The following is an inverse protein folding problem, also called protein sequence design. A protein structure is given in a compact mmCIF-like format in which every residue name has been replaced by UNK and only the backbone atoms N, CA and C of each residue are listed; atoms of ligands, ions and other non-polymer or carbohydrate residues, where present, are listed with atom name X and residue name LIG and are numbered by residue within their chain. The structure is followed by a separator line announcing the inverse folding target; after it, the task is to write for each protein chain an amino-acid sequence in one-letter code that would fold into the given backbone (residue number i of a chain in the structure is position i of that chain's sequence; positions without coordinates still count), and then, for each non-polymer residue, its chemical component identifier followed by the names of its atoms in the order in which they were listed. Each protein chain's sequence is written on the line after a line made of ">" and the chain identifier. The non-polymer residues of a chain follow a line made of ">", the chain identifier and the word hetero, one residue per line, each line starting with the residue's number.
data_IF_851062192332
#
_entry.id   IF_851062192332
#
_cell.length_a   1.000
_cell.length_b   1.000
_cell.length_c   1.000
_cell.angle_alpha   90.00
_cell.angle_beta   90.00
_cell.angle_gamma   90.00
#
_symmetry.space_group_name_H-M   'P 1'
#
loop_
_entity.id
_entity.type
_entity.pdbx_description
1 polymer ?
#
# COMPACT_ATOMS: atom_id res chain seq x y z
N UNK A 1 10.42 -15.80 -6.41
CA UNK A 1 9.29 -15.88 -6.40
C UNK A 1 8.72 -14.93 -6.04
N UNK A 2 7.65 -14.66 -7.25
CA UNK A 2 6.93 -13.39 -7.58
C UNK A 2 6.23 -13.16 -7.08
N UNK A 3 6.24 -12.18 -6.09
CA UNK A 3 4.71 -12.05 -5.37
C UNK A 3 3.97 -10.63 -5.95
N UNK A 4 2.87 -10.25 -6.23
CA UNK A 4 2.01 -9.28 -6.72
C UNK A 4 1.11 -9.13 -5.50
N UNK A 5 1.38 -7.97 -5.63
CA UNK A 5 0.57 -7.27 -5.04
C UNK A 5 -0.35 -5.74 -5.34
N UNK A 6 -1.61 -6.21 -5.28
CA UNK A 6 -2.89 -5.28 -5.84
C UNK A 6 -2.84 -3.80 -4.82
N UNK A 7 -2.64 -2.72 -5.48
CA UNK A 7 -2.99 -1.18 -4.48
C UNK A 7 -3.91 -0.91 -4.85
N UNK A 8 -5.20 -0.81 -4.64
CA UNK A 8 -6.33 0.15 -4.90
C UNK A 8 -6.54 1.62 -3.79
N UNK A 9 -5.82 2.24 -4.08
CA UNK A 9 -6.09 3.85 -3.49
C UNK A 9 -7.90 3.68 -3.16
N UNK A 10 -8.13 4.28 -1.93
CA UNK A 10 -9.57 4.24 -1.03
C UNK A 10 -9.90 5.48 -1.30
N UNK A 11 -8.89 6.29 -0.87
CA UNK A 11 -8.99 7.78 -0.31
C UNK A 11 -7.45 8.62 0.02
N UNK A 12 -7.55 9.72 -0.75
CA UNK A 12 -5.97 10.91 -0.50
C UNK A 12 -6.57 12.10 -0.18
N UNK A 13 -6.20 12.62 0.58
CA UNK A 13 -6.38 14.28 1.30
C UNK A 13 -5.03 14.45 1.39
N UNK A 14 -4.91 16.40 1.42
CA UNK A 14 -3.59 16.81 1.48
C UNK A 14 -2.61 15.95 2.65
N UNK A 15 -3.35 15.56 3.84
CA UNK A 15 -2.55 14.68 5.17
C UNK A 15 -2.23 13.65 5.14
N UNK A 16 -2.92 12.35 4.11
CA UNK A 16 -2.81 11.08 4.33
C UNK A 16 -3.18 10.53 2.81
N UNK A 17 -2.59 9.16 2.17
CA UNK A 17 -3.07 8.70 1.45
C UNK A 17 -3.56 7.04 2.28
N UNK A 18 -4.70 6.61 1.85
CA UNK A 18 -5.17 5.31 2.32
C UNK A 18 -5.59 4.30 0.90
N UNK A 19 -4.81 3.31 1.05
CA UNK A 19 -4.65 2.14 0.42
C UNK A 19 -5.02 1.01 0.68
N UNK A 20 -6.68 0.21 -0.24
CA UNK A 20 -6.40 -1.25 0.41
C UNK A 20 -5.11 -2.05 -0.84
N UNK A 21 -4.75 -2.80 0.03
CA UNK A 21 -3.48 -3.67 -0.44
C UNK A 21 -4.01 -4.96 -0.30
N UNK A 22 -3.38 -6.12 -1.04
CA UNK A 22 -3.70 -7.73 -0.90
C UNK A 22 -3.38 -8.60 -2.38
N UNK A 23 -2.86 -9.71 -2.05
CA UNK A 23 -3.27 -10.03 -3.31
C UNK A 23 -4.23 -10.46 -4.60
N UNK A 24 -5.67 -9.94 -4.27
CA UNK A 24 -6.31 -9.80 -5.01
C UNK A 24 -7.67 -8.72 -4.49
N UNK A 25 -8.98 -8.75 -5.58
CA UNK A 25 -9.55 -7.79 -4.73
C UNK A 25 -10.19 -8.28 -3.69
N UNK A 26 -10.50 -9.00 -3.46
CA UNK A 26 -11.16 -10.47 -2.34
C UNK A 26 -10.66 -10.05 -1.08
N UNK A 27 -9.28 -10.51 -0.30
CA UNK A 27 -8.73 -10.52 0.32
C UNK A 27 -7.50 -9.12 -0.11
N UNK A 28 -8.08 -7.97 1.13
CA UNK A 28 -7.91 -6.74 0.75
C UNK A 28 -7.49 -6.46 2.02
N UNK A 29 -6.59 -5.84 2.90
CA UNK A 29 -6.12 -4.87 4.21
C UNK A 29 -5.93 -3.63 3.71
N UNK A 30 -5.58 -2.85 4.55
CA UNK A 30 -5.74 -1.28 4.28
C UNK A 30 -4.23 -0.76 5.33
N UNK A 31 -3.83 0.25 4.10
CA UNK A 31 -2.63 1.01 4.89
C UNK A 31 -2.61 2.18 4.20
N UNK A 32 -2.39 3.15 5.86
CA UNK A 32 -2.49 4.39 5.32
C UNK A 32 -0.65 5.05 5.54
N UNK A 33 -0.77 6.06 4.60
CA UNK A 33 0.48 6.82 4.40
C UNK A 33 0.25 7.82 4.85
N UNK A 34 0.43 8.88 6.24
CA UNK A 34 0.91 10.11 6.63
C UNK A 34 1.81 10.94 5.40
N UNK A 35 1.61 11.74 4.29
CA UNK A 35 2.39 12.65 3.56
C UNK A 35 3.11 13.75 4.35
N UNK A 36 2.74 14.17 5.46
CA UNK A 36 3.31 14.82 6.96
C UNK A 36 4.58 14.33 6.95
N UNK A 37 4.91 13.14 7.59
CA UNK A 37 5.26 12.34 8.32
C UNK A 37 5.83 11.13 7.91
N UNK A 38 5.84 10.95 6.24
CA UNK A 38 6.11 9.85 5.51
C UNK A 38 5.77 8.13 6.81
N UNK A 39 5.18 8.31 7.22
CA UNK A 39 4.91 6.97 8.43
C UNK A 39 4.02 6.11 7.69
N UNK A 40 4.15 4.93 7.64
CA UNK A 40 2.90 3.89 7.09
C UNK A 40 2.25 3.55 8.55
N UNK A 41 1.05 3.00 8.57
CA UNK A 41 0.42 2.53 9.42
C UNK A 41 -0.76 1.27 8.67
N UNK A 42 -0.88 0.53 9.31
CA UNK A 42 -1.89 -0.64 9.22
C UNK A 42 -3.21 -0.09 9.82
N UNK A 43 -4.01 -0.37 9.05
CA UNK A 43 -5.25 0.31 9.17
C UNK A 43 -6.33 -1.31 9.65
N UNK A 44 -5.51 -1.96 8.49
CA UNK A 44 -6.45 -3.57 9.14
C UNK A 44 -5.68 -4.44 8.51
N UNK A 45 -5.28 -5.60 8.67
CA UNK A 45 -4.09 -6.72 7.94
C UNK A 45 -4.78 -6.83 7.03
N UNK A 46 -4.45 -8.18 5.94
CA UNK A 46 -4.91 -8.61 4.49
C UNK A 46 -5.28 -10.17 5.29
N UNK A 47 -6.62 -10.75 4.82
CA UNK A 47 -7.12 -11.50 5.66
C UNK A 47 -6.59 -12.83 5.12
N UNK A 48 -5.09 -12.80 5.18
CA UNK A 48 -4.16 -14.69 4.52
C UNK A 48 -3.51 -15.05 5.23
N UNK A 49 -2.68 -15.94 5.32
CA UNK A 49 -1.73 -16.48 6.11
C UNK A 49 -0.48 -15.61 6.39
N UNK A 50 -0.22 -14.82 5.78
CA UNK A 50 1.12 -13.89 5.26
C UNK A 50 0.79 -12.61 5.37
N UNK A 51 0.09 -12.19 6.05
CA UNK A 51 -0.28 -10.53 6.06
C UNK A 51 0.99 -9.90 6.50
N UNK A 52 1.89 -10.40 7.17
CA UNK A 52 2.99 -9.40 7.25
C UNK A 52 3.59 -8.77 5.69
N UNK A 53 3.94 -10.13 5.11
CA UNK A 53 4.29 -10.23 3.58
C UNK A 53 4.21 -8.96 2.73
N UNK A 54 2.32 -9.25 2.83
CA UNK A 54 1.71 -8.10 1.62
C UNK A 54 2.05 -6.73 2.52
N UNK A 55 1.78 -6.46 3.51
CA UNK A 55 2.39 -5.11 4.34
C UNK A 55 3.57 -4.97 3.98
N UNK A 56 4.68 -5.50 3.95
CA UNK A 56 6.27 -4.65 3.53
C UNK A 56 6.35 -5.03 2.54
N UNK A 57 5.24 -5.29 1.20
CA UNK A 57 5.52 -4.86 0.18
C UNK A 57 4.73 -3.53 -0.24
N UNK A 58 3.19 -3.28 0.36
CA UNK A 58 2.65 -2.39 0.13
C UNK A 58 3.35 -0.80 0.19
N UNK A 59 4.40 -1.61 1.90
CA UNK A 59 5.12 -0.26 2.33
C UNK A 59 6.27 0.01 1.34
N UNK A 60 6.91 -0.79 1.13
CA UNK A 60 7.91 -1.01 0.06
C UNK A 60 7.44 0.06 -1.45
N UNK A 61 6.09 -0.45 -1.83
CA UNK A 61 6.03 0.18 -2.98
C UNK A 61 5.25 1.70 -2.96
N UNK A 62 5.18 2.20 -1.60
CA UNK A 62 4.48 3.46 -1.03
C UNK A 62 5.65 4.29 -0.72
N UNK A 63 6.87 3.21 -0.31
CA UNK A 63 7.96 4.25 -0.06
C UNK A 63 8.63 4.86 -0.97
N UNK A 64 8.40 3.98 -2.17
CA UNK A 64 9.05 4.09 -3.53
C UNK A 64 8.67 5.81 -3.79
N UNK A 65 7.04 5.49 -3.91
CA UNK A 65 6.52 6.88 -4.43
C UNK A 65 7.28 7.80 -4.04
N UNK A 66 7.28 7.87 -2.80
CA UNK A 66 7.73 9.02 -1.98
C UNK A 66 9.23 9.58 -2.40
N UNK A 67 9.75 8.21 -2.26
CA UNK A 67 11.58 8.88 -2.33
C UNK A 67 11.65 9.05 -4.23
N UNK A 68 11.30 8.49 -4.84
CA UNK A 68 11.71 8.83 -6.54
C UNK A 68 10.64 8.94 -7.48
N UNK A 69 9.11 8.95 -6.98
CA UNK A 69 8.54 9.18 -7.92
C UNK A 69 7.61 10.59 -7.44
N UNK A 70 8.31 11.74 -6.65
CA UNK A 70 7.89 13.16 -6.38
C UNK A 70 6.56 12.59 -5.43
N UNK A 71 5.91 11.46 -4.76
CA UNK A 71 5.07 11.30 -3.97
C UNK A 71 3.69 11.36 -4.68
N UNK A 72 3.33 11.21 -6.61
CA UNK A 72 2.61 10.61 -7.18
C UNK A 72 1.93 9.47 -6.85
N UNK A 73 0.59 9.25 -6.23
CA UNK A 73 -0.05 8.14 -5.69
C UNK A 73 -1.14 7.64 -6.65
N UNK A 74 -1.00 6.55 -7.50
CA UNK A 74 -1.62 6.29 -8.63
C UNK A 74 -3.28 5.82 -8.29
N UNK A 75 -4.63 5.40 -8.66
CA UNK A 75 -5.72 5.27 -8.29
C UNK A 75 -5.18 3.61 -8.52
N UNK A 76 -4.58 2.90 -9.09
CA UNK A 76 -4.05 1.30 -8.67
C UNK A 76 -2.87 1.55 -9.42
N UNK A 77 -2.46 0.62 -8.49
CA UNK A 77 -0.58 0.47 -8.73
C UNK A 77 -0.69 -1.64 -8.14
N UNK A 78 0.29 -2.41 -8.72
CA UNK A 78 0.85 -3.49 -8.73
C UNK A 78 2.32 -3.18 -8.26
N UNK A 79 2.35 -4.21 -7.10
CA UNK A 79 3.88 -4.11 -6.60
C UNK A 79 4.14 -5.68 -6.91
N UNK A 80 5.22 -6.02 -7.79
CA UNK A 80 6.28 -6.85 -8.19
C UNK A 80 7.65 -7.41 -7.79
N UNK A 81 7.96 -8.06 -6.84
CA UNK A 81 9.52 -8.86 -6.92
C UNK A 81 10.22 -9.74 -7.88
#
# INVERSE_FOLDING_TARGET
>A
MAAIVLMIKEHEDGDAVVYKFGPDEQHQGRIRLNKKTNMLSELEPVPCPSPKFHFDMAAQRLARCIATEGGIFSERMYFMT
#
